data_IF_792808727131
#
_entry.id   IF_792808727131
#
_cell.length_a   1.000
_cell.length_b   1.000
_cell.length_c   1.000
_cell.angle_alpha   90.00
_cell.angle_beta   90.00
_cell.angle_gamma   90.00
#
_symmetry.space_group_name_H-M   'P 1'
#
loop_
_entity.id
_entity.type
_entity.pdbx_description
1 polymer ?
#
# COMPACT_ATOMS: atom_id res chain seq x y z
N UNK A 1 62.32 39.52 -1.95
CA UNK A 1 61.38 39.57 -3.18
C UNK A 1 60.87 38.44 -3.04
N UNK A 2 59.62 37.78 -2.65
CA UNK A 2 58.47 36.98 -2.65
C UNK A 2 57.39 36.86 -3.76
N UNK A 3 57.75 36.11 -4.67
CA UNK A 3 56.81 36.54 -5.83
C UNK A 3 55.88 35.22 -5.65
N UNK A 4 54.53 36.00 -5.49
CA UNK A 4 53.07 35.21 -4.92
C UNK A 4 52.60 34.34 -6.02
N UNK A 5 52.46 33.39 -6.26
CA UNK A 5 51.97 32.79 -7.57
C UNK A 5 50.59 32.38 -8.14
N UNK A 6 50.15 33.71 -8.40
CA UNK A 6 48.61 33.82 -8.79
C UNK A 6 47.63 33.13 -9.49
N UNK A 7 48.61 31.57 -10.19
CA UNK A 7 47.86 31.01 -11.03
C UNK A 7 47.32 29.70 -10.24
N UNK A 8 47.79 29.16 -8.96
CA UNK A 8 47.28 28.04 -7.91
C UNK A 8 45.63 28.83 -7.46
N UNK A 9 45.08 30.00 -7.07
CA UNK A 9 44.03 30.27 -6.17
C UNK A 9 42.71 29.88 -7.52
N UNK A 10 42.93 30.46 -8.66
CA UNK A 10 41.55 30.37 -9.58
C UNK A 10 41.30 29.08 -10.21
N UNK A 11 42.57 27.90 -9.90
CA UNK A 11 42.11 26.91 -10.09
C UNK A 11 41.35 26.01 -8.93
N UNK A 12 42.00 26.34 -7.71
CA UNK A 12 41.31 26.01 -6.53
C UNK A 12 40.05 26.46 -6.77
N UNK A 13 39.42 27.13 -6.47
CA UNK A 13 38.11 28.00 -7.41
C UNK A 13 37.47 27.13 -7.90
N UNK A 14 37.43 27.17 -9.10
CA UNK A 14 37.38 26.27 -10.33
C UNK A 14 37.02 25.02 -10.12
N UNK A 15 37.98 24.29 -8.99
CA UNK A 15 37.68 22.80 -8.79
C UNK A 15 36.53 22.58 -7.61
N UNK A 16 36.56 24.02 -6.61
CA UNK A 16 35.45 23.46 -5.60
C UNK A 16 34.44 23.89 -5.97
N UNK A 17 34.13 25.08 -7.17
CA UNK A 17 32.59 25.00 -7.96
C UNK A 17 31.77 24.05 -8.21
N UNK A 18 33.27 22.86 -9.34
CA UNK A 18 32.61 21.93 -9.72
C UNK A 18 31.80 21.15 -9.19
N UNK A 19 32.93 20.20 -7.43
CA UNK A 19 32.64 19.51 -6.50
C UNK A 19 31.09 20.27 -5.61
N UNK A 20 31.11 21.06 -5.60
CA UNK A 20 29.81 22.00 -4.91
C UNK A 20 28.25 21.15 -6.23
N UNK A 21 28.54 21.59 -7.39
CA UNK A 21 27.47 21.61 -8.41
C UNK A 21 27.17 20.11 -8.58
N UNK A 22 28.29 19.10 -8.65
CA UNK A 22 27.82 17.68 -8.50
C UNK A 22 27.45 16.83 -7.64
N UNK A 23 27.91 17.81 -5.89
CA UNK A 23 26.96 17.17 -5.10
C UNK A 23 25.75 17.46 -4.98
N UNK A 24 25.16 18.44 -5.90
CA UNK A 24 23.90 19.21 -5.62
C UNK A 24 22.84 18.62 -6.47
N UNK A 25 23.69 18.12 -7.89
CA UNK A 25 23.03 17.12 -8.81
C UNK A 25 23.04 16.05 -8.18
N UNK A 26 23.72 15.41 -7.55
CA UNK A 26 23.68 13.78 -6.91
C UNK A 26 22.52 13.80 -5.97
N UNK A 27 22.36 14.89 -5.38
CA UNK A 27 21.30 14.74 -4.07
C UNK A 27 20.02 14.60 -4.15
N UNK A 28 19.94 16.11 -5.64
CA UNK A 28 18.66 16.05 -5.91
C UNK A 28 18.07 14.90 -6.72
N UNK A 29 18.84 14.33 -7.02
CA UNK A 29 18.40 12.71 -7.90
C UNK A 29 18.32 11.84 -7.14
N UNK A 30 18.53 12.05 -6.12
CA UNK A 30 18.61 10.70 -5.24
C UNK A 30 17.29 11.38 -4.22
N UNK A 31 17.40 12.70 -3.57
CA UNK A 31 15.98 13.11 -2.92
C UNK A 31 14.65 13.23 -4.00
N UNK A 32 14.74 13.20 -5.22
CA UNK A 32 13.44 13.21 -6.37
C UNK A 32 13.30 11.57 -6.46
N UNK A 33 13.91 10.91 -6.41
CA UNK A 33 13.63 9.34 -6.50
C UNK A 33 12.95 8.49 -5.56
N UNK A 34 13.94 9.13 -4.17
CA UNK A 34 13.25 8.71 -2.75
C UNK A 34 11.48 9.40 -3.00
N UNK A 35 11.58 10.34 -3.15
CA UNK A 35 10.24 11.45 -3.00
C UNK A 35 9.17 10.76 -3.73
N UNK A 36 9.64 9.83 -5.11
CA UNK A 36 8.95 9.57 -6.07
C UNK A 36 8.55 7.65 -5.57
N UNK A 37 9.34 6.97 -4.93
CA UNK A 37 9.28 5.99 -4.69
C UNK A 37 8.17 6.07 -3.35
N UNK A 38 8.54 6.86 -2.48
CA UNK A 38 7.41 6.97 -1.27
C UNK A 38 6.40 7.52 -2.27
N UNK A 39 6.37 8.09 -2.98
CA UNK A 39 4.82 8.56 -3.65
C UNK A 39 4.27 7.30 -4.00
N UNK A 40 4.97 6.68 -4.84
CA UNK A 40 4.54 5.24 -5.67
C UNK A 40 3.89 4.65 -4.37
N UNK A 41 4.55 4.44 -3.12
CA UNK A 41 4.23 3.42 -2.50
C UNK A 41 2.92 3.66 -1.67
N UNK A 42 2.85 5.52 -1.27
CA UNK A 42 1.85 5.58 -1.55
C UNK A 42 0.21 5.58 -2.11
N UNK A 43 1.03 5.33 -3.22
CA UNK A 43 -0.53 5.42 -4.59
C UNK A 43 -0.85 4.28 -4.67
N UNK A 44 0.15 2.85 -4.44
CA UNK A 44 -0.16 1.52 -3.93
C UNK A 44 -1.65 1.48 -3.37
N UNK A 45 -1.83 2.33 -2.06
CA UNK A 45 -2.92 2.25 -1.29
C UNK A 45 -2.57 1.63 -0.40
N UNK A 46 -3.21 1.83 1.04
CA UNK A 46 -3.43 0.64 1.87
C UNK A 46 -4.34 -0.22 1.70
N UNK A 47 -3.91 -1.08 1.76
CA UNK A 47 -4.76 -2.29 2.04
C UNK A 47 -4.99 -2.83 2.85
N UNK A 48 -6.07 -3.12 3.58
CA UNK A 48 -6.30 -4.05 4.92
C UNK A 48 -6.95 -5.09 4.32
N UNK A 49 -6.82 -6.07 5.15
CA UNK A 49 -7.80 -7.35 5.25
C UNK A 49 -7.50 -8.02 6.71
N UNK A 50 -8.51 -8.22 7.10
CA UNK A 50 -9.07 -9.36 8.46
C UNK A 50 -9.57 -10.42 8.21
N UNK A 51 -9.12 -11.49 8.72
CA UNK A 51 -9.64 -12.50 7.60
C UNK A 51 -10.44 -13.71 9.44
N UNK A 52 -11.60 -14.14 9.51
CA UNK A 52 -11.70 -14.77 10.93
C UNK A 52 -12.15 -16.70 10.45
N UNK A 53 -12.04 -17.51 11.47
CA UNK A 53 -13.03 -18.75 11.11
C UNK A 53 -12.90 -19.22 12.53
N UNK A 54 -14.41 -19.73 12.55
CA UNK A 54 -14.76 -19.73 14.25
C UNK A 54 -15.92 -21.62 13.66
N UNK A 55 -15.26 -22.54 14.84
CA UNK A 55 -16.49 -23.77 15.13
C UNK A 55 -17.13 -23.79 16.27
N UNK A 56 -18.49 -23.40 15.58
CA UNK A 56 -19.59 -23.24 16.92
C UNK A 56 -19.94 -24.48 17.40
N UNK A 57 -20.12 -25.52 16.44
CA UNK A 57 -20.02 -26.59 16.91
C UNK A 57 -18.89 -27.73 16.26
N UNK A 58 -18.92 -28.86 16.54
CA UNK A 58 -17.98 -30.17 15.81
C UNK A 58 -17.84 -29.91 14.08
N UNK A 59 -19.32 -30.16 13.92
CA UNK A 59 -20.00 -29.33 12.50
C UNK A 59 -20.92 -28.43 12.01
N UNK A 60 -20.59 -27.22 12.89
CA UNK A 60 -20.59 -25.96 12.53
C UNK A 60 -19.27 -25.21 12.51
N UNK A 61 -18.92 -24.18 11.24
CA UNK A 61 -18.30 -23.49 10.75
C UNK A 61 -18.73 -22.12 10.08
N UNK A 62 -18.07 -20.76 10.72
CA UNK A 62 -18.30 -19.70 10.15
C UNK A 62 -17.11 -18.93 9.92
N UNK A 63 -17.11 -18.50 8.87
CA UNK A 63 -15.79 -17.87 8.17
C UNK A 63 -16.09 -16.84 7.48
N UNK A 64 -14.94 -15.99 7.14
CA UNK A 64 -15.33 -14.83 5.86
C UNK A 64 -13.64 -13.66 6.28
N UNK A 65 -14.42 -12.25 6.11
CA UNK A 65 -13.31 -11.45 5.72
C UNK A 65 -13.83 -10.33 5.94
N UNK A 66 -13.09 -9.18 6.52
CA UNK A 66 -13.55 -7.78 6.28
C UNK A 66 -12.44 -7.06 5.32
N UNK A 67 -11.92 -6.91 3.76
CA UNK A 67 -11.21 -5.87 3.42
C UNK A 67 -11.47 -4.79 2.89
N UNK A 68 -10.60 -3.88 2.45
CA UNK A 68 -10.62 -2.27 2.40
C UNK A 68 -9.30 -1.77 1.38
N UNK A 69 -9.57 -1.43 0.34
CA UNK A 69 -8.37 -0.43 -0.76
C UNK A 69 -9.13 0.38 -1.36
N UNK A 70 -8.14 1.88 -1.51
CA UNK A 70 -9.00 2.81 -1.55
C UNK A 70 -9.81 3.21 -3.17
N UNK A 71 -10.06 2.03 -3.62
CA UNK A 71 -11.18 1.59 -4.69
C UNK A 71 -12.73 1.17 -4.19
N UNK A 72 -12.67 0.62 -3.33
CA UNK A 72 -13.83 -0.57 -3.01
C UNK A 72 -13.17 -1.66 -1.52
N UNK A 73 -14.33 -1.96 -0.91
CA UNK A 73 -14.30 -2.65 0.35
C UNK A 73 -15.21 -4.13 0.13
N UNK A 74 -15.07 -5.02 1.04
CA UNK A 74 -16.04 -6.15 1.00
C UNK A 74 -16.19 -6.94 1.97
N UNK A 75 -17.15 -7.10 2.84
CA UNK A 75 -17.09 -8.32 3.99
C UNK A 75 -18.56 -8.94 3.59
N UNK A 76 -17.92 -9.99 3.60
CA UNK A 76 -17.68 -11.33 3.53
C UNK A 76 -18.17 -12.37 4.56
N UNK A 77 -19.67 -12.82 5.15
CA UNK A 77 -19.53 -13.90 6.09
C UNK A 77 -20.54 -14.77 5.67
N UNK A 78 -19.84 -16.01 5.92
CA UNK A 78 -20.52 -17.92 5.79
C UNK A 78 -20.59 -18.17 6.80
N UNK A 79 -21.95 -19.18 6.82
CA UNK A 79 -21.66 -20.51 7.84
C UNK A 79 -21.94 -21.70 6.88
N UNK A 80 -21.25 -22.49 7.18
CA UNK A 80 -21.97 -24.19 7.27
C UNK A 80 -22.47 -24.97 8.10
N UNK A 81 -23.06 -25.82 8.19
CA UNK A 81 -23.63 -26.47 8.96
C UNK A 81 -23.28 -28.07 8.38
N UNK A 82 -22.76 -29.30 8.41
CA UNK A 82 -22.87 -30.09 7.87
C UNK A 82 -23.75 -31.15 8.22
N UNK A 83 -23.65 -31.02 9.48
CA UNK A 83 -24.99 -32.27 10.23
C UNK A 83 -26.10 -31.62 9.26
N UNK A 84 -26.57 -30.69 8.84
CA UNK A 84 -27.92 -30.23 8.09
C UNK A 84 -27.49 -29.77 6.69
N UNK A 85 -26.38 -29.93 6.34
CA UNK A 85 -26.09 -30.21 5.09
C UNK A 85 -26.74 -28.37 4.37
N UNK A 86 -26.54 -27.54 5.18
CA UNK A 86 -27.08 -26.35 4.94
C UNK A 86 -25.76 -24.99 4.96
N UNK A 87 -26.06 -24.30 3.71
CA UNK A 87 -24.54 -23.18 3.48
C UNK A 87 -25.35 -22.28 3.51
N UNK A 88 -25.05 -20.83 4.49
CA UNK A 88 -25.89 -19.67 4.41
C UNK A 88 -24.56 -18.45 4.25
N UNK A 89 -25.09 -17.75 4.11
CA UNK A 89 -23.73 -16.36 3.87
C UNK A 89 -24.25 -15.22 3.34
N UNK A 90 -23.81 -14.16 3.71
CA UNK A 90 -24.02 -12.61 3.35
C UNK A 90 -22.66 -12.18 2.67
N UNK A 91 -22.88 -11.32 1.81
CA UNK A 91 -21.85 -10.40 1.49
C UNK A 91 -22.53 -8.86 1.71
N UNK A 92 -21.35 -7.78 1.98
CA UNK A 92 -21.57 -5.96 1.83
C UNK A 92 -20.92 -6.11 0.57
N UNK A 93 -20.64 -4.83 -0.33
CA UNK A 93 -20.14 -4.23 -0.51
C UNK A 93 -19.98 -2.64 -1.08
N UNK A 94 -18.83 -1.90 -1.45
CA UNK A 94 -18.97 -0.61 -2.09
C UNK A 94 -17.51 0.01 -2.27
N UNK A 95 -18.30 0.58 -3.38
CA UNK A 95 -16.83 1.58 -4.08
C UNK A 95 -17.16 2.97 -3.74
N UNK A 96 -15.60 3.47 -4.18
CA UNK A 96 -15.46 4.87 -4.02
C UNK A 96 -15.92 6.08 -4.89
N UNK A 97 -16.90 5.70 -5.88
CA UNK A 97 -18.33 6.04 -6.38
C UNK A 97 -19.45 6.48 -5.63
N UNK A 98 -19.92 5.20 -4.37
CA UNK A 98 -20.73 5.26 -3.92
C UNK A 98 -21.85 4.59 -4.26
N UNK A 99 -21.17 3.35 -5.11
CA UNK A 99 -22.25 2.35 -5.69
C UNK A 99 -21.85 0.95 -4.24
N UNK A 100 -23.20 0.39 -4.14
CA UNK A 100 -22.91 -0.09 -2.90
C UNK A 100 -24.44 -1.26 -3.50
N UNK A 101 -23.65 -2.70 -2.37
CA UNK A 101 -24.85 -3.96 -2.86
C UNK A 101 -24.35 -4.64 -0.78
N UNK A 102 -25.91 -5.21 -1.47
CA UNK A 102 -25.78 -6.17 0.07
C UNK A 102 -26.68 -7.58 -1.09
N UNK A 103 -25.71 -9.06 -0.44
CA UNK A 103 -26.91 -9.96 -0.85
C UNK A 103 -26.44 -10.86 0.26
N UNK A 104 -27.41 -11.88 0.74
CA UNK A 104 -27.77 -12.86 1.73
C UNK A 104 -28.46 -14.48 0.63
N UNK A 105 -28.19 -15.00 1.05
CA UNK A 105 -28.41 -16.60 0.33
C UNK A 105 -28.58 -17.65 1.91
N UNK A 106 -29.57 -18.51 1.49
CA UNK A 106 -29.59 -19.76 2.52
C UNK A 106 -30.09 -20.86 1.71
N UNK A 107 -29.07 -21.73 1.07
CA UNK A 107 -29.17 -23.02 0.87
C UNK A 107 -28.77 -24.30 1.41
N UNK A 108 -30.38 -24.93 1.44
CA UNK A 108 -30.40 -26.11 1.83
C UNK A 108 -30.24 -27.24 0.78
N UNK A 109 -29.72 -28.38 0.34
CA UNK A 109 -29.28 -29.10 -0.45
C UNK A 109 -29.31 -30.61 0.14
#
# INVERSE_FOLDING_TARGET
MLIVNFGAASLLEKLTEKASRESDLRTGHKTKASKQKAANILSTGQYFQDIFSEHLAPFQIEFGHVCENPNEWEQRFERRDFDNNRHSGKIKWGNRRGEYGEQYWDLNH
#
